data_IF_704374977612
#
_entry.id   IF_704374977612
#
_cell.length_a   1.000
_cell.length_b   1.000
_cell.length_c   1.000
_cell.angle_alpha   90.00
_cell.angle_beta   90.00
_cell.angle_gamma   90.00
#
_symmetry.space_group_name_H-M   'P 1'
#
loop_
_entity.id
_entity.type
_entity.pdbx_description
1 polymer ?
#
# COMPACT_ATOMS: atom_id res chain seq x y z
N UNK A 1 -23.82 8.71 -5.96
CA UNK A 1 -22.82 9.40 -6.74
C UNK A 1 -22.07 8.51 -7.12
N UNK A 2 -21.58 8.12 -8.08
CA UNK A 2 -20.39 7.39 -8.87
C UNK A 2 -19.48 8.50 -9.66
N UNK A 3 -18.28 8.51 -9.71
CA UNK A 3 -17.24 9.09 -9.93
C UNK A 3 -16.62 7.77 -10.87
N UNK A 4 -15.95 7.72 -12.07
CA UNK A 4 -15.29 6.96 -12.93
C UNK A 4 -14.00 7.30 -12.64
N UNK A 5 -13.03 7.04 -11.66
CA UNK A 5 -11.66 7.24 -12.22
C UNK A 5 -10.77 6.09 -13.05
N UNK A 6 -9.46 6.13 -13.11
CA UNK A 6 -8.74 5.12 -13.88
C UNK A 6 -8.87 4.48 -12.52
N UNK A 7 -8.86 3.20 -12.74
CA UNK A 7 -9.22 1.66 -11.89
C UNK A 7 -7.27 2.08 -11.61
N UNK A 8 -6.32 2.57 -10.71
CA UNK A 8 -4.87 2.53 -10.55
C UNK A 8 -4.35 1.42 -10.19
N UNK A 9 -4.87 0.73 -9.28
CA UNK A 9 -4.29 -0.70 -8.91
C UNK A 9 -4.18 -1.49 -9.84
N UNK A 10 -5.52 -2.02 -10.26
CA UNK A 10 -5.45 -2.76 -11.96
C UNK A 10 -4.73 -2.49 -13.06
N UNK A 11 -4.62 -0.69 -13.08
CA UNK A 11 -4.09 -0.41 -14.13
C UNK A 11 -2.76 -0.73 -14.20
N UNK A 12 -2.03 -0.68 -12.89
CA UNK A 12 -0.80 -0.83 -12.32
C UNK A 12 -0.23 -2.64 -12.85
N UNK A 13 -1.10 -3.38 -12.71
CA UNK A 13 -0.60 -4.68 -12.54
C UNK A 13 -0.35 -5.23 -13.87
N UNK A 14 -1.26 -4.58 -14.98
CA UNK A 14 -1.31 -4.97 -16.42
C UNK A 14 -0.28 -4.04 -17.57
N UNK A 15 0.51 -4.67 -18.13
CA UNK A 15 0.40 -4.23 -19.25
C UNK A 15 0.06 -2.77 -20.37
N UNK A 16 0.58 -1.72 -20.62
CA UNK A 16 -0.13 -0.60 -20.77
C UNK A 16 -0.83 -0.49 -22.26
N UNK A 17 -0.91 -1.68 -22.42
CA UNK A 17 -1.66 -1.96 -23.99
C UNK A 17 -2.85 -2.64 -23.62
N UNK A 18 -2.84 -3.68 -22.87
CA UNK A 18 -3.74 -4.06 -21.91
C UNK A 18 -4.72 -3.35 -21.03
N UNK A 19 -4.11 -2.42 -20.51
CA UNK A 19 -4.77 -1.45 -19.64
C UNK A 19 -5.91 -0.06 -20.43
N UNK A 20 -5.70 0.12 -21.55
CA UNK A 20 -6.39 1.01 -22.59
C UNK A 20 -7.98 1.00 -21.71
N UNK A 21 -8.97 0.72 -21.59
CA UNK A 21 -10.13 0.39 -21.27
C UNK A 21 -10.01 0.58 -19.59
N UNK A 22 -9.20 0.51 -18.90
CA UNK A 22 -9.41 0.99 -17.30
C UNK A 22 -8.55 2.07 -17.29
N UNK A 23 -7.82 2.73 -18.18
CA UNK A 23 -7.75 4.16 -17.96
C UNK A 23 -8.57 5.17 -18.76
N UNK A 24 -9.95 5.40 -18.35
CA UNK A 24 -11.07 5.91 -18.80
C UNK A 24 -11.33 6.98 -17.82
N UNK A 25 -10.74 8.02 -18.38
CA UNK A 25 -11.17 9.15 -16.95
C UNK A 25 -12.99 9.19 -17.12
N UNK A 26 -13.37 9.84 -16.42
CA UNK A 26 -15.02 10.57 -16.41
C UNK A 26 -14.81 11.35 -17.55
N UNK A 27 -15.53 11.64 -18.27
CA UNK A 27 -16.20 12.59 -19.45
C UNK A 27 -17.20 13.81 -18.49
N UNK A 28 -16.66 15.13 -18.62
CA UNK A 28 -17.33 16.30 -17.94
C UNK A 28 -17.10 15.98 -17.13
N UNK A 29 -15.95 16.43 -16.12
CA UNK A 29 -15.77 15.94 -14.57
C UNK A 29 -16.74 16.96 -14.30
N UNK A 30 -16.10 18.21 -14.40
CA UNK A 30 -16.89 19.41 -13.93
C UNK A 30 -18.69 19.58 -13.42
N UNK A 31 -18.64 19.58 -14.80
CA UNK A 31 -20.47 19.60 -14.80
C UNK A 31 -20.83 18.74 -13.65
N UNK A 32 -20.32 17.25 -13.83
CA UNK A 32 -20.26 16.48 -13.69
C UNK A 32 -20.57 16.38 -11.05
N UNK A 33 -19.29 17.30 -11.29
CA UNK A 33 -18.74 17.79 -9.71
C UNK A 33 -19.98 18.78 -9.63
N UNK A 34 -20.07 19.67 -10.21
CA UNK A 34 -21.29 20.93 -9.55
C UNK A 34 -22.48 20.03 -9.45
N UNK A 35 -22.89 19.13 -10.32
CA UNK A 35 -24.65 18.86 -10.04
C UNK A 35 -24.46 18.01 -8.64
N UNK A 36 -23.37 17.14 -8.81
CA UNK A 36 -23.38 16.40 -7.28
C UNK A 36 -23.00 17.27 -6.01
N UNK A 37 -22.19 18.43 -6.01
CA UNK A 37 -22.86 19.45 -4.93
C UNK A 37 -23.91 19.89 -4.99
N UNK A 38 -24.52 20.33 -5.72
CA UNK A 38 -26.20 21.25 -5.93
C UNK A 38 -26.97 19.70 -5.41
N UNK A 39 -26.54 18.19 -5.62
CA UNK A 39 -27.42 17.33 -4.86
C UNK A 39 -26.90 16.98 -3.51
N UNK A 40 -26.08 17.32 -3.48
CA UNK A 40 -25.55 17.51 -1.69
C UNK A 40 -26.03 18.63 -1.06
N UNK A 41 -26.25 19.36 -1.84
CA UNK A 41 -26.74 20.44 -0.49
C UNK A 41 -28.15 20.56 -0.18
N UNK A 42 -29.07 19.88 -1.39
CA UNK A 42 -30.25 19.39 -1.50
C UNK A 42 -30.82 18.49 -0.31
N UNK A 43 -29.32 17.48 -0.14
CA UNK A 43 -30.03 16.72 0.64
C UNK A 43 -29.68 17.28 2.28
N UNK A 44 -28.66 18.32 2.64
CA UNK A 44 -28.36 18.42 3.71
C UNK A 44 -29.24 19.34 4.29
N UNK A 45 -30.29 20.35 2.86
CA UNK A 45 -31.35 20.99 3.34
C UNK A 45 -32.50 20.30 3.84
N UNK A 46 -32.55 19.03 3.36
CA UNK A 46 -33.90 18.10 3.42
C UNK A 46 -34.07 17.43 4.48
N UNK A 47 -32.56 17.32 5.33
CA UNK A 47 -32.54 16.37 6.08
C UNK A 47 -32.81 14.92 6.71
N UNK A 48 -33.47 14.45 5.11
CA UNK A 48 -34.20 13.07 5.11
C UNK A 48 -32.64 12.17 4.48
N UNK A 49 -31.60 11.66 5.26
CA UNK A 49 -30.69 10.97 5.12
C UNK A 49 -31.20 9.33 4.74
N UNK A 50 -31.63 9.26 3.39
CA UNK A 50 -31.70 8.13 2.34
C UNK A 50 -30.04 7.22 1.94
N UNK A 51 -29.70 6.61 3.21
CA UNK A 51 -28.50 5.78 2.87
C UNK A 51 -29.00 5.27 1.53
N UNK A 52 -28.51 4.71 0.53
CA UNK A 52 -28.38 3.68 -0.80
C UNK A 52 -27.62 2.84 -0.26
N UNK A 53 -27.81 1.73 -0.35
CA UNK A 53 -26.54 0.94 -0.55
C UNK A 53 -26.11 1.45 -2.04
N UNK A 54 -25.08 1.29 -2.17
CA UNK A 54 -24.54 0.69 -3.33
C UNK A 54 -24.72 -0.57 -4.53
N UNK A 55 -25.26 -0.56 -5.64
CA UNK A 55 -25.34 -1.87 -6.39
C UNK A 55 -24.53 -2.90 -5.94
N UNK A 56 -24.22 -3.81 -6.05
CA UNK A 56 -23.38 -4.71 -5.98
C UNK A 56 -23.15 -4.90 -7.97
N UNK A 57 -21.43 -4.55 -7.74
CA UNK A 57 -21.05 -4.62 -8.97
C UNK A 57 -20.87 -6.34 -9.95
N UNK A 58 -21.32 -6.34 -11.18
CA UNK A 58 -20.36 -7.67 -11.03
C UNK A 58 -18.84 -7.97 -10.89
N UNK A 59 -17.98 -7.00 -11.57
CA UNK A 59 -16.64 -7.24 -11.06
C UNK A 59 -16.36 -7.43 -9.27
N UNK A 60 -17.12 -7.42 -8.77
CA UNK A 60 -17.07 -7.35 -7.17
C UNK A 60 -16.47 -9.03 -6.81
N UNK A 61 -17.43 -10.12 -7.62
CA UNK A 61 -17.36 -11.28 -7.42
C UNK A 61 -15.71 -11.61 -8.25
N UNK A 62 -15.30 -11.08 -9.34
CA UNK A 62 -14.21 -11.21 -10.11
C UNK A 62 -13.10 -10.85 -9.26
N UNK A 63 -13.17 -9.68 -8.36
CA UNK A 63 -12.06 -9.17 -7.25
C UNK A 63 -11.83 -9.89 -6.35
N UNK A 64 -12.81 -10.43 -5.67
CA UNK A 64 -12.54 -10.84 -4.52
C UNK A 64 -12.25 -12.90 -4.81
N UNK A 65 -11.94 -12.92 -6.25
CA UNK A 65 -11.68 -13.96 -6.39
C UNK A 65 -9.51 -13.65 -6.75
N UNK A 66 -9.86 -12.50 -7.47
CA UNK A 66 -8.43 -12.65 -7.77
C UNK A 66 -7.81 -12.10 -6.61
N UNK A 67 -8.18 -11.02 -5.54
CA UNK A 67 -8.01 -10.86 -4.07
C UNK A 67 -7.42 -12.29 -3.66
N UNK A 68 -8.24 -13.16 -3.12
CA UNK A 68 -7.94 -14.24 -2.84
C UNK A 68 -6.81 -15.10 -3.59
N UNK A 69 -6.61 -15.07 -4.75
CA UNK A 69 -5.46 -15.88 -5.68
C UNK A 69 -3.84 -15.09 -5.35
N UNK A 70 -4.05 -13.67 -5.32
CA UNK A 70 -3.23 -12.60 -5.55
C UNK A 70 -2.28 -12.11 -3.92
N UNK A 71 -3.56 -11.93 -3.57
CA UNK A 71 -3.28 -10.59 -2.38
C UNK A 71 -3.20 -11.10 -0.75
N UNK A 72 -3.94 -12.61 -0.88
CA UNK A 72 -3.98 -13.67 0.19
C UNK A 72 -2.61 -13.89 0.62
N UNK A 73 -1.61 -14.42 -0.44
CA UNK A 73 -0.59 -14.80 -0.24
C UNK A 73 0.48 -13.80 -0.15
N UNK A 74 0.03 -12.39 -0.18
CA UNK A 74 0.67 -11.24 -0.07
C UNK A 74 0.26 -10.99 1.59
N UNK A 75 -0.64 -10.86 1.73
CA UNK A 75 -0.70 -10.54 3.49
C UNK A 75 0.13 -12.03 4.64
N UNK A 76 0.18 -13.02 4.07
CA UNK A 76 0.97 -14.34 4.69
C UNK A 76 2.43 -13.75 4.49
N UNK A 77 2.95 -13.24 3.62
CA UNK A 77 4.58 -13.14 3.74
C UNK A 77 4.93 -11.74 4.97
N UNK A 78 3.90 -11.65 5.89
CA UNK A 78 4.31 -11.27 7.26
C UNK A 78 5.25 -12.28 8.13
N UNK A 79 4.28 -13.55 7.66
CA UNK A 79 4.94 -14.67 8.93
C UNK A 79 6.55 -15.08 8.48
N UNK A 80 7.13 -14.58 6.81
CA UNK A 80 8.26 -14.72 6.22
C UNK A 80 9.15 -13.49 7.33
N UNK A 81 9.05 -12.51 7.65
CA UNK A 81 9.80 -11.42 8.38
C UNK A 81 10.34 -11.99 9.13
N UNK A 82 12.12 -12.10 9.02
CA UNK A 82 13.10 -12.57 10.21
C UNK A 82 14.15 -11.44 10.14
N UNK A 83 14.98 -11.84 10.97
CA UNK A 83 16.39 -11.30 10.99
C UNK A 83 17.15 -12.27 10.58
N UNK A 84 18.36 -11.62 9.74
CA UNK A 84 19.51 -12.25 9.69
C UNK A 84 20.57 -11.94 10.51
N UNK A 85 20.55 -12.84 11.39
CA UNK A 85 21.26 -12.73 12.93
C UNK A 85 22.63 -12.55 12.85
N UNK A 86 23.68 -12.43 11.38
CA UNK A 86 25.05 -12.22 10.99
C UNK A 86 25.08 -10.58 10.79
N UNK A 87 24.14 -9.69 10.71
CA UNK A 87 24.23 -8.57 10.05
C UNK A 87 23.23 -7.39 11.20
N UNK A 88 22.72 -8.50 11.92
CA UNK A 88 22.35 -7.55 13.59
C UNK A 88 22.99 -6.75 13.80
N UNK A 89 22.77 -5.46 14.03
CA UNK A 89 23.42 -4.42 14.92
C UNK A 89 22.80 -4.56 16.07
N UNK A 90 21.74 -5.20 16.39
CA UNK A 90 21.00 -4.87 17.62
C UNK A 90 20.55 -3.62 18.55
N UNK A 91 20.93 -2.21 17.18
CA UNK A 91 20.21 -1.12 17.40
C UNK A 91 18.23 -0.85 18.03
N UNK A 92 17.86 -1.70 17.81
CA UNK A 92 16.43 -1.77 17.93
C UNK A 92 15.72 -0.64 17.92
N UNK A 93 15.84 -0.43 16.26
CA UNK A 93 15.20 0.65 15.58
C UNK A 93 14.16 0.12 14.58
N UNK A 94 13.78 -1.23 14.94
CA UNK A 94 13.05 -1.78 14.21
C UNK A 94 11.60 -2.41 15.51
N UNK A 95 11.76 -1.94 16.13
CA UNK A 95 11.07 -1.68 17.72
C UNK A 95 10.12 -0.16 17.70
N UNK A 96 11.04 0.59 17.44
CA UNK A 96 10.97 2.35 17.71
C UNK A 96 10.23 2.85 16.68
N UNK A 97 10.19 1.69 15.16
CA UNK A 97 9.47 2.42 13.97
C UNK A 97 7.97 1.56 13.67
N UNK A 98 7.71 0.25 14.75
CA UNK A 98 6.51 -0.36 14.50
C UNK A 98 5.44 0.23 14.95
N UNK A 99 4.79 0.84 14.11
CA UNK A 99 3.47 1.34 14.75
C UNK A 99 2.82 0.71 14.84
N UNK A 100 2.66 -0.84 14.97
CA UNK A 100 1.58 -2.32 15.34
C UNK A 100 2.27 -3.07 16.35
N UNK A 101 3.54 -2.37 17.02
CA UNK A 101 3.78 -3.04 18.30
C UNK A 101 4.43 -4.33 17.94
N UNK A 102 5.02 -4.87 16.74
CA UNK A 102 5.17 -6.04 16.39
C UNK A 102 6.12 -6.55 16.80
N UNK A 103 7.67 -5.97 17.30
CA UNK A 103 8.73 -6.34 17.70
C UNK A 103 8.87 -5.92 19.00
N UNK A 104 9.27 -6.79 20.04
CA UNK A 104 9.63 -6.55 21.53
C UNK A 104 11.01 -7.31 21.62
N UNK A 105 11.24 -6.42 22.93
CA UNK A 105 12.87 -7.18 23.25
C UNK A 105 12.87 -8.17 23.93
N UNK A 106 13.60 -9.15 24.27
CA UNK A 106 13.79 -10.32 24.81
C UNK A 106 15.20 -10.35 24.86
N UNK A 107 15.45 -10.92 26.25
CA UNK A 107 17.57 -11.18 26.37
C UNK A 107 18.14 -10.38 25.73
N UNK A 108 18.04 -8.92 25.65
CA UNK A 108 18.52 -7.87 24.55
C UNK A 108 18.40 -8.26 23.60
N UNK A 109 17.59 -8.93 22.68
CA UNK A 109 17.34 -9.08 21.40
C UNK A 109 16.48 -8.64 20.93
N UNK A 110 15.56 -7.94 19.59
CA UNK A 110 14.42 -7.75 18.76
C UNK A 110 13.35 -8.85 18.27
N UNK A 111 12.80 -9.55 18.82
CA UNK A 111 11.59 -11.06 18.84
C UNK A 111 10.32 -10.03 17.79
N UNK A 112 10.35 -10.66 16.74
CA UNK A 112 9.10 -10.54 16.17
C UNK A 112 7.92 -10.99 16.23
N UNK A 113 6.51 -10.88 16.20
CA UNK A 113 5.01 -11.37 16.18
C UNK A 113 4.86 -10.98 15.42
N UNK A 114 4.37 -11.83 14.37
CA UNK A 114 3.57 -11.72 13.16
C UNK A 114 2.06 -11.22 12.67
N UNK A 115 1.34 -11.81 14.01
CA UNK A 115 0.05 -11.64 14.64
C UNK A 115 -0.44 -10.20 13.82
N UNK A 116 0.12 -9.11 14.25
CA UNK A 116 -0.75 -8.03 14.35
C UNK A 116 -0.20 -7.23 13.56
N UNK A 117 0.97 -7.79 12.01
CA UNK A 117 2.19 -7.10 11.18
C UNK A 117 1.05 -6.77 10.49
N UNK A 118 0.80 -5.86 9.41
CA UNK A 118 0.25 -5.27 8.49
C UNK A 118 1.00 -4.98 7.32
N UNK A 119 1.99 -5.67 7.75
CA UNK A 119 3.48 -5.80 6.38
C UNK A 119 3.69 -4.62 5.48
N UNK A 120 3.39 -3.68 6.50
CA UNK A 120 4.18 -1.99 5.90
C UNK A 120 5.46 -2.04 5.29
N UNK A 121 6.49 -2.87 5.60
CA UNK A 121 7.52 -2.96 5.64
C UNK A 121 8.68 -1.63 6.24
N UNK A 122 8.21 -0.88 6.84
CA UNK A 122 9.23 0.26 7.87
C UNK A 122 10.38 -0.61 8.42
N UNK A 123 10.23 -1.70 9.15
CA UNK A 123 10.99 -2.33 9.68
C UNK A 123 12.45 -2.87 8.54
N UNK A 124 11.71 -3.27 7.24
CA UNK A 124 12.65 -3.68 6.12
C UNK A 124 13.42 -2.50 5.86
N UNK A 125 12.89 -1.52 5.29
CA UNK A 125 13.93 -0.12 4.38
C UNK A 125 14.24 0.28 5.13
N UNK A 126 14.33 0.34 7.25
CA UNK A 126 14.85 1.46 7.50
C UNK A 126 16.01 0.92 8.40
N UNK A 127 15.72 -0.34 8.18
CA UNK A 127 17.29 -1.06 9.48
C UNK A 127 18.09 -0.74 8.80
N UNK A 128 19.69 -0.06 9.34
CA UNK A 128 20.85 0.58 8.95
C UNK A 128 21.88 -0.81 8.23
N UNK A 129 21.29 -2.08 8.63
CA UNK A 129 22.47 -3.08 8.20
C UNK A 129 21.88 -3.98 7.35
N UNK A 130 20.40 -3.53 7.10
CA UNK A 130 19.99 -4.18 5.94
C UNK A 130 19.18 -5.79 6.71
N UNK A 131 19.17 -5.64 8.35
CA UNK A 131 19.38 -7.46 8.48
C UNK A 131 18.00 -7.50 8.78
N UNK A 132 16.87 -7.23 8.30
CA UNK A 132 15.30 -7.39 8.39
C UNK A 132 14.85 -8.05 6.81
N UNK A 133 14.83 -9.18 6.95
CA UNK A 133 14.20 -9.40 4.84
C UNK A 133 12.71 -10.44 5.21
N UNK A 134 12.32 -10.70 4.70
CA UNK A 134 10.62 -11.72 4.10
C UNK A 134 11.22 -12.62 3.06
N UNK A 135 12.26 -12.82 2.51
CA UNK A 135 12.54 -13.50 0.79
C UNK A 135 14.15 -12.90 0.76
N UNK A 136 14.27 -14.16 0.60
CA UNK A 136 16.06 -13.90 0.06
C UNK A 136 16.56 -12.91 -0.90
N UNK A 137 15.64 -13.08 -1.82
CA UNK A 137 15.74 -12.19 -3.42
C UNK A 137 16.04 -10.79 -2.61
N UNK A 138 15.48 -10.22 -1.07
CA UNK A 138 15.89 -8.96 -0.96
C UNK A 138 17.33 -9.20 -0.45
N UNK A 139 17.74 -9.68 -0.19
CA UNK A 139 19.20 -9.75 0.83
C UNK A 139 20.12 -8.33 0.20
N UNK A 140 20.24 -8.40 -0.55
CA UNK A 140 21.11 -7.56 -1.75
C UNK A 140 20.34 -6.46 -2.24
N UNK A 141 18.70 -6.31 -2.25
CA UNK A 141 18.59 -5.26 -3.47
C UNK A 141 18.03 -3.66 -2.44
N UNK A 142 18.37 -2.64 -2.88
CA UNK A 142 18.20 -1.24 -2.28
C UNK A 142 17.04 -0.81 -1.37
N UNK A 143 17.11 -0.06 -0.64
CA UNK A 143 16.31 0.10 0.37
C UNK A 143 15.35 1.37 0.04
N UNK A 144 14.16 1.19 0.08
CA UNK A 144 13.05 2.44 -0.69
C UNK A 144 13.34 3.62 0.77
N UNK A 145 14.51 4.14 1.54
CA UNK A 145 14.62 4.99 2.44
C UNK A 145 14.87 6.23 1.50
N UNK A 146 15.44 7.54 2.74
CA UNK A 146 15.44 9.19 2.31
C UNK A 146 16.37 9.12 1.67
N UNK A 147 17.49 8.44 1.39
CA UNK A 147 18.90 8.24 1.23
C UNK A 147 18.99 7.81 -0.45
N UNK A 148 18.14 6.72 -0.59
CA UNK A 148 17.87 6.49 -1.82
C UNK A 148 17.08 7.02 -2.93
N UNK A 149 15.81 7.54 -2.24
CA UNK A 149 15.38 8.81 -2.92
C UNK A 149 15.63 9.96 -3.18
N UNK A 150 16.79 10.40 -2.47
CA UNK A 150 17.62 11.58 -3.03
C UNK A 150 18.29 11.37 -4.09
N UNK A 151 19.45 10.40 -3.86
CA UNK A 151 20.14 9.38 -4.82
C UNK A 151 19.13 9.76 -6.17
N UNK A 152 18.43 8.76 -6.38
CA UNK A 152 17.34 8.67 -7.49
C UNK A 152 17.09 9.99 -7.94
N UNK A 153 16.32 11.28 -6.96
CA UNK A 153 16.24 12.36 -7.39
C UNK A 153 17.51 13.15 -8.01
N UNK A 154 18.46 13.02 -7.56
CA UNK A 154 19.96 13.74 -8.27
C UNK A 154 20.08 13.18 -9.46
N UNK A 155 20.44 11.55 -9.74
CA UNK A 155 20.54 10.70 -10.94
C UNK A 155 19.31 11.12 -11.71
N UNK A 156 18.44 11.42 -11.67
CA UNK A 156 17.11 11.53 -13.01
C UNK A 156 16.78 13.13 -13.03
N UNK A 157 16.76 13.86 -12.35
CA UNK A 157 17.01 15.36 -12.42
C UNK A 157 18.49 15.64 -12.53
N UNK A 158 19.32 15.75 -12.91
CA UNK A 158 20.67 16.18 -12.49
C UNK A 158 20.85 17.58 -12.67
N UNK A 159 19.70 18.34 -12.99
CA UNK A 159 19.60 19.74 -13.45
C UNK A 159 18.65 20.45 -12.23
N UNK A 160 19.03 20.92 -11.36
CA UNK A 160 18.40 21.30 -10.73
C UNK A 160 19.37 22.57 -10.20
#
# INVERSE_FOLDING_TARGET
>A
MEFRGPGTDASLLLPTYLSGPFRRYEKKINQKIDDTVTQIKDLIASKDLIYTLPRLKWYTLISKILQSFYFDNFANNRFKIHIVSERCSNCKLCIRICLRECWKENKGYPIFNPINCELCLACVHHCPENAIIFSEAMKDKPRLNQSFYKQLKENTFPYD
#
